data_IF_863786558111
#
_entry.id   IF_863786558111
#
_cell.length_a   1.000
_cell.length_b   1.000
_cell.length_c   1.000
_cell.angle_alpha   90.00
_cell.angle_beta   90.00
_cell.angle_gamma   90.00
#
_symmetry.space_group_name_H-M   'P 1'
#
loop_
_entity.id
_entity.type
_entity.pdbx_description
1 polymer ?
#
# COMPACT_ATOMS: atom_id res chain seq x y z
N UNK A 1 3.51 2.10 5.99
CA UNK A 1 2.47 1.48 5.01
C UNK A 1 2.19 2.72 3.94
N UNK A 2 1.66 3.78 4.00
CA UNK A 2 1.06 4.69 3.07
C UNK A 2 2.44 5.04 1.87
N UNK A 3 3.38 5.30 2.47
CA UNK A 3 4.57 5.60 1.58
C UNK A 3 4.99 4.55 0.62
N UNK A 4 5.51 3.13 1.56
CA UNK A 4 5.19 2.07 0.47
C UNK A 4 4.34 1.68 -0.52
N UNK A 5 3.44 1.66 -0.26
CA UNK A 5 1.95 2.03 -1.33
C UNK A 5 2.11 2.93 -2.13
N UNK A 6 2.21 3.62 -1.90
CA UNK A 6 3.04 5.33 -3.03
C UNK A 6 3.85 5.24 -3.64
N UNK A 7 5.08 4.58 -3.02
CA UNK A 7 6.33 4.60 -3.70
C UNK A 7 6.19 3.50 -4.66
N UNK A 8 5.39 2.44 -4.79
CA UNK A 8 5.54 1.33 -5.01
C UNK A 8 4.72 1.56 -6.48
N UNK A 9 3.51 2.50 -6.62
CA UNK A 9 2.78 2.85 -7.46
C UNK A 9 3.50 3.99 -8.78
N UNK A 10 3.92 5.09 -7.79
CA UNK A 10 4.98 5.80 -8.20
C UNK A 10 5.82 5.39 -9.23
N UNK A 11 6.77 4.22 -8.87
CA UNK A 11 7.83 3.67 -9.38
C UNK A 11 7.54 2.67 -10.60
N UNK A 12 5.95 2.43 -10.66
CA UNK A 12 5.47 1.49 -11.73
C UNK A 12 4.55 2.95 -12.93
N UNK A 13 5.23 4.05 -12.73
CA UNK A 13 4.79 5.20 -13.82
C UNK A 13 3.12 5.58 -13.59
N UNK A 14 2.46 4.79 -12.18
CA UNK A 14 0.80 5.09 -11.97
C UNK A 14 1.08 6.91 -11.72
N UNK A 15 -0.18 7.36 -11.73
CA UNK A 15 -0.58 8.90 -11.50
C UNK A 15 -0.62 9.27 -10.29
N UNK A 16 -0.36 10.39 -9.42
CA UNK A 16 -0.45 10.47 -8.44
C UNK A 16 -1.71 10.58 -7.72
N UNK A 17 -2.65 10.65 -8.02
CA UNK A 17 -4.33 9.98 -7.63
C UNK A 17 -3.97 8.27 -7.13
N UNK A 18 -3.14 7.58 -8.38
CA UNK A 18 -3.79 6.47 -8.35
C UNK A 18 -2.23 5.73 -6.90
N UNK A 19 -1.82 6.41 -7.34
CA UNK A 19 -0.23 6.36 -6.06
C UNK A 19 -1.03 6.13 -4.51
N UNK A 20 -1.57 7.78 -4.83
CA UNK A 20 -2.42 7.92 -2.93
C UNK A 20 -3.25 6.69 -3.00
N UNK A 21 -4.43 6.18 -3.89
CA UNK A 21 -4.89 5.28 -3.60
C UNK A 21 -3.94 3.81 -3.41
N UNK A 22 -3.18 3.07 -3.80
CA UNK A 22 -2.56 2.25 -3.72
C UNK A 22 -1.91 2.76 -2.12
N UNK A 23 -1.36 3.99 -1.45
CA UNK A 23 -0.68 4.33 -0.35
C UNK A 23 -2.14 4.30 0.40
N UNK A 24 -3.24 4.50 0.51
CA UNK A 24 -4.53 4.53 1.52
C UNK A 24 -5.06 3.35 1.83
N UNK A 25 -4.65 1.78 0.67
CA UNK A 25 -5.29 0.52 0.30
C UNK A 25 -4.28 -0.13 1.93
N UNK A 26 -2.85 -0.09 1.14
CA UNK A 26 -2.05 -0.71 2.24
C UNK A 26 -1.61 0.08 3.43
N UNK A 27 -1.71 0.95 3.92
CA UNK A 27 -2.66 1.52 5.16
C UNK A 27 -3.78 0.73 6.02
N UNK A 28 -4.54 1.02 5.28
CA UNK A 28 -5.93 0.76 5.98
C UNK A 28 -5.51 -0.34 6.14
N UNK A 29 -5.13 -1.41 5.34
CA UNK A 29 -5.08 -2.89 5.82
C UNK A 29 -3.98 -2.84 6.95
N UNK A 30 -2.93 -2.46 7.22
CA UNK A 30 -1.72 -2.41 8.52
C UNK A 30 -2.69 -2.24 9.32
N UNK A 31 -3.44 -1.17 9.41
CA UNK A 31 -4.08 -0.22 10.85
C UNK A 31 -5.20 -1.69 11.44
N UNK A 32 -5.14 -2.66 10.40
CA UNK A 32 -6.22 -3.71 11.07
C UNK A 32 -5.35 -4.74 11.89
N UNK A 33 -4.05 -4.66 12.05
CA UNK A 33 -3.09 -5.79 12.31
C UNK A 33 -2.37 -5.55 14.00
N UNK A 34 -2.26 -6.14 14.29
CA UNK A 34 -1.01 -5.39 15.72
C UNK A 34 0.67 -5.69 15.56
N UNK A 35 1.09 -4.41 15.40
CA UNK A 35 2.41 -4.39 14.78
C UNK A 35 2.74 -3.78 13.50
N UNK A 36 3.83 -3.21 13.43
CA UNK A 36 4.10 -2.54 12.31
C UNK A 36 4.84 -3.26 10.80
N UNK A 37 4.87 -4.19 10.43
CA UNK A 37 5.10 -5.35 9.47
C UNK A 37 4.10 -6.31 10.13
N UNK A 38 2.94 -6.68 9.03
CA UNK A 38 1.80 -7.52 8.72
C UNK A 38 2.43 -8.91 8.01
N UNK A 39 1.68 -9.84 8.50
CA UNK A 39 2.27 -10.81 8.16
C UNK A 39 1.62 -10.91 6.27
N UNK A 40 2.25 -11.85 5.49
CA UNK A 40 2.34 -11.77 4.61
C UNK A 40 1.12 -11.89 3.72
N UNK A 41 0.12 -12.87 4.57
CA UNK A 41 -1.09 -13.49 3.84
C UNK A 41 -2.17 -12.38 4.18
N UNK A 42 -1.53 -11.11 4.73
CA UNK A 42 -2.61 -10.13 4.86
C UNK A 42 -2.35 -9.36 3.76
N UNK A 43 -0.94 -8.82 3.07
CA UNK A 43 -1.05 -8.41 2.52
C UNK A 43 -2.31 -7.85 1.29
N UNK A 44 -2.34 -6.39 0.74
CA UNK A 44 -2.75 -6.18 -0.04
C UNK A 44 -1.96 -6.97 -1.94
N UNK A 45 -3.11 -6.95 -2.63
CA UNK A 45 -2.25 -7.34 -3.99
C UNK A 45 -1.79 -5.78 -4.69
N UNK A 46 -0.74 -5.94 -5.04
CA UNK A 46 -0.05 -5.20 -6.20
C UNK A 46 -0.75 -4.67 -7.41
N UNK A 47 -1.90 -3.95 -7.45
CA UNK A 47 -2.36 -3.42 -8.28
C UNK A 47 -1.79 -3.52 -9.54
N UNK A 48 -1.96 -3.81 -10.42
CA UNK A 48 -1.41 -3.84 -12.10
C UNK A 48 -1.27 -2.19 -12.36
#
# INVERSE_FOLDING_TARGET
>A
SFNAGYLAARLRDQCASDAAQAGHRLASVVIQHRGAIIPVEHMPPLSA
#
